data_IF_325824408150
#
_entry.id   IF_325824408150
#
_cell.length_a   1.000
_cell.length_b   1.000
_cell.length_c   1.000
_cell.angle_alpha   90.00
_cell.angle_beta   90.00
_cell.angle_gamma   90.00
#
_symmetry.space_group_name_H-M   'P 1'
#
loop_
_entity.id
_entity.type
_entity.pdbx_description
1 polymer ?
#
# COMPACT_ATOMS: atom_id res chain seq x y z
N UNK A 1 -19.53 -6.14 -4.08
CA UNK A 1 -18.63 -7.64 -3.89
C UNK A 1 -17.34 -7.05 -2.69
N UNK A 2 -17.60 -7.32 -1.79
CA UNK A 2 -16.43 -7.82 -0.91
C UNK A 2 -15.21 -8.61 -1.00
N UNK A 3 -14.14 -7.60 -0.92
CA UNK A 3 -12.83 -8.12 -1.21
C UNK A 3 -11.79 -7.56 -0.21
N UNK A 4 -10.93 -8.53 0.71
CA UNK A 4 -10.11 -8.21 1.29
C UNK A 4 -9.02 -8.46 1.09
N UNK A 5 -7.91 -6.81 1.24
CA UNK A 5 -6.79 -6.57 0.43
C UNK A 5 -5.58 -6.76 1.70
N UNK A 6 -4.70 -7.91 0.87
CA UNK A 6 -3.34 -7.48 2.22
C UNK A 6 -2.08 -6.60 1.45
N UNK A 7 -2.04 -5.46 1.57
CA UNK A 7 -0.63 -4.72 1.24
C UNK A 7 -0.21 -4.14 1.76
N UNK A 8 1.39 -3.78 1.23
CA UNK A 8 2.20 -2.83 1.87
C UNK A 8 1.87 -1.15 1.80
N UNK A 9 2.04 -0.69 3.25
CA UNK A 9 1.72 0.88 2.98
C UNK A 9 3.18 1.59 2.30
N UNK A 10 2.88 3.00 1.55
CA UNK A 10 3.42 3.94 0.77
C UNK A 10 4.55 4.32 1.85
N UNK A 11 5.41 4.94 2.16
CA UNK A 11 6.23 5.68 3.13
C UNK A 11 4.93 7.26 3.22
N UNK A 12 4.67 7.65 2.12
CA UNK A 12 3.98 9.20 2.65
C UNK A 12 2.39 8.60 3.68
N UNK A 13 2.03 7.44 3.39
CA UNK A 13 1.22 6.56 3.99
C UNK A 13 1.33 6.27 5.52
N UNK A 14 2.84 5.87 5.70
CA UNK A 14 3.46 5.48 6.63
C UNK A 14 3.90 7.26 7.51
N UNK A 15 4.13 8.08 7.03
CA UNK A 15 4.10 9.40 7.81
C UNK A 15 3.10 9.76 8.51
N UNK A 16 2.46 9.76 7.28
CA UNK A 16 0.78 10.30 7.90
C UNK A 16 0.14 10.23 8.86
N UNK A 17 0.32 8.30 9.00
CA UNK A 17 -0.50 7.84 10.36
C UNK A 17 0.49 8.08 11.29
N UNK A 18 1.70 8.39 11.19
CA UNK A 18 2.20 8.63 12.75
C UNK A 18 2.16 10.00 12.81
N UNK A 19 2.11 10.90 11.95
CA UNK A 19 1.76 12.79 11.98
C UNK A 19 0.25 12.61 12.77
N UNK A 20 -0.64 11.72 12.45
CA UNK A 20 -2.11 11.55 12.73
C UNK A 20 -2.28 11.34 14.33
N UNK A 21 -1.25 10.29 14.61
CA UNK A 21 -1.39 9.90 16.26
C UNK A 21 -0.72 11.05 16.90
N UNK A 22 0.39 11.77 16.44
CA UNK A 22 0.68 12.46 17.14
C UNK A 22 -0.07 14.16 17.49
N UNK A 23 -0.70 14.20 16.29
CA UNK A 23 -1.93 15.30 16.52
C UNK A 23 -2.91 14.71 17.22
N UNK A 24 -3.66 13.57 17.06
CA UNK A 24 -4.59 12.61 18.35
C UNK A 24 -4.52 12.76 19.78
N UNK A 25 -2.72 12.50 19.99
CA UNK A 25 -2.56 12.34 21.40
C UNK A 25 -1.83 13.79 21.85
N UNK A 26 -1.70 14.60 20.67
CA UNK A 26 -0.92 15.42 21.84
C UNK A 26 0.61 15.52 21.74
N UNK A 27 0.95 14.90 21.04
CA UNK A 27 2.49 14.35 21.84
C UNK A 27 3.46 13.65 20.78
N UNK A 28 4.93 13.35 21.54
CA UNK A 28 5.47 12.85 20.34
C UNK A 28 5.38 11.37 20.81
N UNK A 29 5.91 10.32 19.94
CA UNK A 29 5.92 8.68 20.12
C UNK A 29 6.76 8.35 21.48
N UNK A 30 8.34 9.48 21.42
CA UNK A 30 8.84 9.30 22.46
C UNK A 30 8.19 9.23 24.20
N UNK A 31 7.85 10.72 23.81
CA UNK A 31 6.83 11.00 25.45
C UNK A 31 5.67 9.97 25.26
N UNK A 32 5.33 9.18 24.47
CA UNK A 32 4.07 8.50 24.65
C UNK A 32 4.41 7.03 24.91
N UNK A 33 5.34 6.76 24.37
CA UNK A 33 6.47 5.34 24.98
C UNK A 33 6.65 5.82 26.10
N UNK A 34 7.24 6.60 26.80
CA UNK A 34 7.64 6.64 28.18
C UNK A 34 5.99 6.49 28.99
N UNK A 35 5.36 7.02 29.24
CA UNK A 35 3.93 6.47 29.03
C UNK A 35 3.58 4.81 29.48
N UNK A 36 3.55 4.55 28.79
CA UNK A 36 3.58 3.01 28.38
C UNK A 36 4.72 2.37 28.66
N UNK A 37 5.85 2.46 28.82
CA UNK A 37 6.90 1.81 29.86
C UNK A 37 6.83 2.15 31.23
N UNK A 38 6.13 3.42 32.19
CA UNK A 38 6.01 3.67 32.91
C UNK A 38 4.75 3.46 34.06
N UNK A 39 3.94 2.12 32.90
CA UNK A 39 2.15 2.03 33.15
C UNK A 39 1.62 3.29 33.89
N UNK A 40 1.61 3.76 33.16
CA UNK A 40 1.04 5.27 33.25
C UNK A 40 0.00 5.61 31.76
N UNK A 41 0.09 4.47 30.93
CA UNK A 41 -1.31 4.77 30.02
C UNK A 41 -2.46 3.95 30.70
N UNK A 42 -3.78 4.15 30.17
CA UNK A 42 -4.73 3.88 30.54
C UNK A 42 -5.10 2.81 29.06
N UNK A 43 -5.68 2.03 29.79
CA UNK A 43 -6.14 0.63 28.94
C UNK A 43 -6.40 0.66 27.16
N UNK A 44 -7.67 2.42 27.27
CA UNK A 44 -8.43 2.53 25.91
C UNK A 44 -6.94 3.07 24.93
N UNK A 45 -5.31 3.34 25.22
CA UNK A 45 -4.41 3.72 24.68
C UNK A 45 -3.83 2.67 24.17
N UNK A 46 -3.50 1.58 24.86
CA UNK A 46 -2.40 0.07 25.41
C UNK A 46 -2.19 -0.04 23.27
N UNK A 47 -3.65 0.03 23.11
CA UNK A 47 -3.96 -0.63 21.35
C UNK A 47 -2.97 -0.03 20.89
N UNK A 48 -3.57 1.31 21.01
CA UNK A 48 -2.88 3.08 19.88
C UNK A 48 -1.32 2.87 20.07
N UNK A 49 -0.68 2.51 21.25
CA UNK A 49 0.68 2.83 21.53
C UNK A 49 1.29 1.28 20.83
N UNK A 50 0.96 0.19 20.47
CA UNK A 50 1.55 -0.84 19.54
C UNK A 50 1.45 -0.58 18.01
N UNK A 51 0.23 -0.25 17.79
CA UNK A 51 0.22 0.37 16.39
C UNK A 51 1.17 1.64 16.36
N UNK A 52 1.05 2.54 16.68
CA UNK A 52 2.25 3.64 16.68
C UNK A 52 3.30 3.37 16.61
N UNK A 53 3.79 2.14 17.70
CA UNK A 53 5.16 1.93 17.58
C UNK A 53 5.62 0.87 16.04
N UNK A 54 4.81 -0.04 15.94
CA UNK A 54 4.67 -0.70 14.58
C UNK A 54 5.15 0.53 13.34
N UNK A 55 4.90 1.74 13.37
CA UNK A 55 4.99 2.39 12.04
C UNK A 55 5.83 2.95 12.55
N UNK A 56 6.56 3.82 13.50
CA UNK A 56 7.88 4.23 13.98
C UNK A 56 8.82 2.94 13.73
N UNK A 57 8.82 2.31 14.36
CA UNK A 57 9.54 1.01 13.97
C UNK A 57 9.93 1.07 12.34
N UNK A 58 8.58 0.72 11.87
CA UNK A 58 8.89 0.73 9.89
C UNK A 58 9.91 2.20 9.49
N UNK A 59 9.31 3.44 9.92
CA UNK A 59 10.01 4.45 9.60
C UNK A 59 11.39 4.18 9.52
N UNK A 60 11.54 3.95 11.16
CA UNK A 60 13.14 3.77 10.93
C UNK A 60 13.78 2.79 10.64
N UNK A 61 13.36 1.78 9.95
CA UNK A 61 13.69 0.55 9.51
C UNK A 61 13.91 1.32 7.76
N UNK A 62 13.34 2.02 7.62
CA UNK A 62 13.89 2.88 6.00
C UNK A 62 14.62 3.64 5.84
N UNK A 63 14.87 4.46 7.22
CA UNK A 63 15.96 5.30 7.19
C UNK A 63 17.08 4.92 7.23
N UNK A 64 17.33 3.87 8.46
CA UNK A 64 18.46 3.00 8.22
C UNK A 64 19.11 2.13 7.11
N UNK A 65 17.57 1.34 6.60
CA UNK A 65 17.74 0.41 5.37
C UNK A 65 17.65 0.49 4.09
N UNK A 66 16.83 1.94 3.85
CA UNK A 66 16.35 2.06 3.05
C UNK A 66 15.28 1.21 2.25
N UNK A 67 14.58 0.45 3.04
CA UNK A 67 13.71 -0.45 2.89
C UNK A 67 12.12 -0.21 3.71
N UNK A 68 10.97 -0.22 3.26
CA UNK A 68 9.68 0.35 4.22
C UNK A 68 8.87 -1.18 4.02
N UNK A 69 9.11 -2.13 5.24
CA UNK A 69 8.37 -2.98 5.52
C UNK A 69 7.32 -2.80 6.31
N UNK A 70 6.15 -2.42 5.86
CA UNK A 70 4.69 -2.37 6.83
C UNK A 70 3.68 -3.04 5.94
N UNK A 71 2.75 -3.81 6.23
CA UNK A 71 1.77 -4.50 5.68
C UNK A 71 0.49 -4.53 6.07
N UNK A 72 -0.93 -4.07 5.92
CA UNK A 72 -2.14 -4.02 6.43
C UNK A 72 -2.49 -5.05 5.43
N UNK A 73 -3.89 -5.43 6.49
CA UNK A 73 -5.24 -5.91 5.71
C UNK A 73 -6.38 -4.94 5.82
N UNK A 74 -6.77 -4.75 4.77
CA UNK A 74 -8.15 -3.97 4.58
C UNK A 74 -9.40 -4.22 4.13
N UNK A 75 -10.67 -4.32 4.31
CA UNK A 75 -11.92 -4.78 3.66
C UNK A 75 -12.43 -3.70 2.61
N UNK A 76 -12.70 -4.05 1.61
CA UNK A 76 -12.98 -2.76 0.60
C UNK A 76 -14.34 -3.73 0.11
N UNK A 77 -15.23 -3.17 -0.05
CA UNK A 77 -16.80 -3.10 -0.70
C UNK A 77 -16.82 -2.26 -2.09
N UNK A 78 -16.25 -3.44 -3.24
CA UNK A 78 -16.60 -3.17 -4.69
C UNK A 78 -18.45 -2.93 -5.14
N UNK A 79 -18.37 -1.83 -6.15
CA UNK A 79 -19.73 -1.62 -6.78
C UNK A 79 -19.33 -2.99 -7.80
N UNK A 80 -20.97 -2.89 -8.87
CA UNK A 80 -20.72 -3.58 -9.41
C UNK A 80 -19.90 -3.70 -10.52
N UNK A 81 -19.71 -2.17 -11.46
CA UNK A 81 -19.01 -1.46 -12.07
C UNK A 81 -17.90 -1.38 -12.03
N UNK A 82 -17.47 -1.21 -10.79
CA UNK A 82 -15.84 -1.43 -9.82
C UNK A 82 -15.24 -2.96 -10.03
N UNK A 83 -16.14 -3.78 -10.33
CA UNK A 83 -15.85 -5.58 -10.13
C UNK A 83 -16.13 -5.96 -11.43
N UNK A 84 -16.88 -5.39 -12.38
CA UNK A 84 -16.65 -5.75 -13.38
C UNK A 84 -15.73 -5.04 -14.84
N UNK A 85 -14.92 -3.80 -13.78
CA UNK A 85 -13.42 -4.12 -14.16
C UNK A 85 -12.28 -4.56 -13.93
N UNK A 86 -12.25 -5.81 -12.95
CA UNK A 86 -11.51 -6.57 -12.89
C UNK A 86 -11.16 -7.87 -13.91
N UNK A 87 -11.03 -7.33 -15.12
CA UNK A 87 -11.23 -8.75 -16.14
C UNK A 87 -9.86 -9.38 -15.94
N UNK A 88 -9.62 -10.77 -16.29
CA UNK A 88 -9.03 -11.72 -16.65
C UNK A 88 -7.50 -11.27 -16.90
N UNK A 89 -7.44 -10.51 -17.91
CA UNK A 89 -6.41 -9.87 -18.74
C UNK A 89 -5.82 -8.62 -17.71
N UNK A 90 -6.43 -7.94 -16.81
CA UNK A 90 -6.13 -6.87 -15.50
C UNK A 90 -5.25 -7.56 -14.44
N UNK A 91 -5.99 -8.89 -14.19
CA UNK A 91 -5.96 -9.50 -12.94
C UNK A 91 -4.55 -10.54 -13.28
N UNK A 92 -4.29 -10.97 -14.80
CA UNK A 92 -2.69 -11.34 -15.28
C UNK A 92 -2.11 -10.41 -15.30
N UNK A 93 -2.48 -9.04 -15.42
CA UNK A 93 -0.83 -7.47 -15.36
C UNK A 93 -0.73 -8.08 -14.07
N UNK A 94 -1.94 -7.21 -13.11
CA UNK A 94 -1.41 -7.13 -11.71
C UNK A 94 -0.45 -8.21 -11.15
N UNK A 95 -0.77 -9.68 -11.38
CA UNK A 95 0.10 -10.55 -11.06
C UNK A 95 1.51 -10.50 -11.67
N UNK A 96 1.43 -9.99 -13.20
CA UNK A 96 2.97 -9.83 -13.62
C UNK A 96 3.59 -8.19 -13.17
N UNK A 97 2.55 -7.68 -12.59
CA UNK A 97 3.30 -6.90 -12.10
C UNK A 97 3.96 -6.74 -10.61
N UNK A 98 3.01 -7.94 -9.96
CA UNK A 98 3.76 -8.14 -8.50
C UNK A 98 5.13 -9.15 -8.39
N UNK A 99 5.10 -9.51 -9.97
CA UNK A 99 6.30 -10.84 -10.26
C UNK A 99 7.30 -10.62 -10.48
N UNK A 100 6.97 -9.12 -11.35
CA UNK A 100 8.35 -8.68 -12.11
C UNK A 100 8.82 -7.29 -11.75
N UNK A 101 9.94 -7.26 -11.83
CA UNK A 101 9.82 -5.65 -11.30
C UNK A 101 9.86 -4.94 -12.47
N UNK A 102 9.20 -3.91 -13.18
CA UNK A 102 8.81 -3.17 -14.22
C UNK A 102 10.04 -2.06 -14.31
N UNK A 103 10.67 -1.96 -14.99
CA UNK A 103 11.27 -0.65 -14.99
C UNK A 103 10.78 0.29 -15.94
N UNK A 104 9.13 -0.10 -16.74
CA UNK A 104 8.88 0.95 -17.46
C UNK A 104 7.48 0.54 -17.68
N UNK A 105 6.68 0.87 -18.44
CA UNK A 105 5.18 0.58 -19.16
C UNK A 105 5.33 0.04 -20.22
N UNK A 106 6.48 0.28 -21.08
CA UNK A 106 7.25 0.05 -22.10
C UNK A 106 7.95 -1.56 -21.96
N UNK A 107 8.65 -1.71 -21.42
CA UNK A 107 9.36 -3.02 -21.10
C UNK A 107 8.17 -3.82 -19.88
N UNK A 108 7.45 -3.37 -19.94
CA UNK A 108 6.34 -4.25 -19.13
C UNK A 108 5.32 -5.28 -20.29
N UNK A 109 4.98 -4.32 -21.15
CA UNK A 109 4.24 -4.59 -22.52
C UNK A 109 5.10 -5.08 -22.75
N UNK A 110 6.26 -5.26 -23.26
CA UNK A 110 7.09 -6.65 -24.06
C UNK A 110 7.00 -7.71 -23.29
N UNK A 111 7.44 -7.49 -21.80
CA UNK A 111 7.36 -8.86 -20.96
C UNK A 111 6.25 -9.78 -20.73
N UNK A 112 5.25 -8.66 -21.19
CA UNK A 112 3.95 -9.14 -21.26
C UNK A 112 2.95 -9.95 -22.82
N UNK A 113 3.82 -9.22 -23.24
CA UNK A 113 3.77 -9.76 -25.08
C UNK A 113 2.21 -8.82 -25.70
N UNK A 114 2.76 -7.75 -25.07
CA UNK A 114 0.85 -6.90 -25.40
C UNK A 114 0.95 -5.68 -25.59
N UNK A 115 0.23 -4.65 -26.32
CA UNK A 115 0.21 -3.81 -26.91
C UNK A 115 0.58 -2.38 -25.67
N UNK A 116 1.46 -1.46 -25.76
CA UNK A 116 1.78 -0.55 -24.98
C UNK A 116 0.68 0.24 -24.89
N UNK A 117 -0.26 0.59 -25.64
CA UNK A 117 -1.13 1.71 -25.28
C UNK A 117 -2.56 0.53 -24.40
N UNK A 118 -2.34 -0.35 -25.16
CA UNK A 118 -3.75 -0.87 -23.99
C UNK A 118 -3.17 -1.26 -22.41
N UNK A 119 -1.57 -1.96 -22.58
CA UNK A 119 -1.25 -2.22 -20.77
C UNK A 119 -1.54 -0.31 -20.26
N UNK A 120 -1.28 0.37 -20.19
CA UNK A 120 -1.26 1.84 -20.14
C UNK A 120 -2.68 1.73 -19.64
N UNK A 121 -4.00 1.67 -20.43
CA UNK A 121 -5.35 2.01 -20.14
C UNK A 121 -5.93 0.72 -19.49
N UNK A 122 -5.47 -0.65 -18.90
CA UNK A 122 -5.22 -1.50 -18.40
C UNK A 122 -4.44 -0.94 -16.85
N UNK A 123 -3.48 -0.89 -16.58
CA UNK A 123 -2.45 0.11 -15.17
C UNK A 123 -3.32 1.38 -15.27
N UNK A 124 -4.06 2.48 -15.81
CA UNK A 124 -4.95 4.02 -15.72
C UNK A 124 -6.18 2.62 -14.81
N UNK A 125 -6.69 1.81 -15.37
CA UNK A 125 -7.79 1.85 -14.77
C UNK A 125 -7.90 0.82 -13.10
N UNK A 126 -6.61 -0.05 -12.91
CA UNK A 126 -6.24 -0.57 -11.82
C UNK A 126 -5.78 0.29 -10.92
N UNK A 127 -5.09 1.49 -11.08
CA UNK A 127 -4.45 2.69 -10.41
C UNK A 127 -6.06 3.43 -10.03
N UNK A 128 -7.24 3.36 -10.83
CA UNK A 128 -8.51 3.82 -10.01
C UNK A 128 -9.13 3.36 -9.02
N UNK A 129 -9.08 1.54 -9.32
CA UNK A 129 -9.15 1.06 -7.82
C UNK A 129 -8.25 0.59 -6.98
N UNK A 130 -7.64 1.50 -6.65
CA UNK A 130 -6.07 1.18 -6.33
C UNK A 130 -5.21 0.59 -5.99
N UNK A 131 -4.98 -0.29 -7.06
CA UNK A 131 -4.65 -1.77 -7.16
C UNK A 131 -3.23 -1.26 -7.91
N UNK A 132 -2.94 -0.59 -8.01
CA UNK A 132 -1.20 0.15 -9.19
C UNK A 132 -1.48 1.46 -8.56
N UNK A 133 0.15 1.47 -8.62
CA UNK A 133 0.44 3.03 -8.21
C UNK A 133 1.30 3.44 -9.58
N UNK A 134 1.56 4.79 -9.71
CA UNK A 134 2.68 4.78 -10.29
C UNK A 134 3.76 5.55 -10.16
N UNK A 135 5.22 5.29 -9.60
CA UNK A 135 5.95 5.95 -9.67
C UNK A 135 6.64 6.46 -10.30
N UNK A 136 7.18 8.04 -10.56
CA UNK A 136 8.24 8.40 -11.49
C UNK A 136 9.71 8.46 -10.52
N UNK A 137 10.89 8.19 -11.73
CA UNK A 137 11.85 7.53 -11.67
C UNK A 137 12.50 9.12 -12.77
N UNK A 138 12.81 9.74 -12.33
CA UNK A 138 13.57 10.90 -13.19
C UNK A 138 12.11 11.86 -14.14
N UNK A 139 12.47 12.71 -14.65
CA UNK A 139 12.01 13.70 -15.31
C UNK A 139 10.65 12.96 -16.53
N UNK A 140 11.13 11.47 -17.17
CA UNK A 140 10.20 10.84 -17.91
C UNK A 140 9.93 9.68 -17.84
N UNK A 141 10.12 8.60 -16.65
CA UNK A 141 10.25 7.45 -16.81
C UNK A 141 9.16 7.15 -15.55
N UNK A 142 7.73 6.54 -15.67
CA UNK A 142 6.69 6.63 -15.28
C UNK A 142 6.70 4.91 -14.63
N UNK A 143 7.06 4.53 -13.38
CA UNK A 143 7.20 2.78 -13.45
C UNK A 143 5.47 2.49 -12.74
N UNK A 144 5.01 1.89 -13.24
CA UNK A 144 4.24 0.86 -12.88
C UNK A 144 4.98 0.16 -11.35
N UNK A 145 3.84 0.11 -10.84
CA UNK A 145 4.31 -0.89 -9.30
C UNK A 145 2.84 -1.35 -8.55
N UNK A 146 2.83 -2.63 -8.17
CA UNK A 146 1.61 -2.96 -7.12
C UNK A 146 2.67 -3.03 -5.83
N UNK A 147 1.79 -2.82 -4.68
CA UNK A 147 1.28 -2.72 -3.55
C UNK A 147 0.65 -3.71 -3.01
N UNK A 148 0.17 -4.37 -3.34
CA UNK A 148 -0.78 -5.67 -3.10
C UNK A 148 0.02 -6.83 -3.18
N UNK A 149 0.26 -7.84 -2.04
CA UNK A 149 0.14 -8.71 -1.62
C UNK A 149 -0.77 -10.15 -1.95
N UNK A 150 -1.96 -9.76 -1.45
CA UNK A 150 -2.92 -10.68 -1.76
C UNK A 150 -4.33 -10.17 -1.70
N UNK A 151 -4.99 -9.98 -2.32
CA UNK A 151 -6.91 -10.11 -2.83
C UNK A 151 -7.70 -11.26 -2.44
N UNK A 152 -8.54 -11.62 -1.91
CA UNK A 152 -9.42 -12.63 -1.72
C UNK A 152 -10.87 -11.77 -1.62
N UNK A 153 -11.73 -12.78 -2.25
CA UNK A 153 -12.98 -12.72 -2.00
C UNK A 153 -13.30 -12.86 -1.34
N UNK A 154 -14.78 -12.40 -0.69
CA UNK A 154 -15.19 -12.72 0.78
C UNK A 154 -16.52 -13.06 0.07
N UNK A 155 -17.38 -14.39 -0.08
CA UNK A 155 -18.25 -14.53 -0.09
C UNK A 155 -18.87 -15.42 1.45
N UNK A 156 -19.99 -14.55 1.28
CA UNK A 156 -20.88 -13.95 3.09
C UNK A 156 -22.45 -14.19 2.64
#
# INVERSE_FOLDING_TARGET
>A
MLIRIVRRLTLDEVKSKIKQFEEEHDTTFDDFEELFLSRRLDRSRVGKYFEWASLVHAYRGYVEGGELDYIIEETRELSPEQTALLTPKRLELLYSLASLQAESINKLAQKTKRNVKNVYYDLKTLQRLGLVVFRRRGRRNIIPETLIEEITLVIR
#
